data_IF_167720380849
#
_entry.id   IF_167720380849
#
_cell.length_a   1.000
_cell.length_b   1.000
_cell.length_c   1.000
_cell.angle_alpha   90.00
_cell.angle_beta   90.00
_cell.angle_gamma   90.00
#
_symmetry.space_group_name_H-M   'P 1'
#
loop_
_entity.id
_entity.type
_entity.pdbx_description
1 polymer ?
#
# COMPACT_ATOMS: atom_id res chain seq x y z
N UNK A 1 34.24 23.19 28.01
CA UNK A 1 33.57 23.59 26.91
C UNK A 1 34.31 22.75 25.45
N UNK A 2 33.41 21.83 24.58
CA UNK A 2 33.52 21.62 23.39
C UNK A 2 33.06 19.91 23.97
N UNK A 3 31.65 19.68 23.62
CA UNK A 3 31.20 18.64 22.73
C UNK A 3 31.88 18.34 21.24
N UNK A 4 32.85 17.09 21.22
CA UNK A 4 32.38 17.03 19.75
C UNK A 4 31.49 15.87 19.43
N UNK A 5 30.44 16.45 19.02
CA UNK A 5 29.42 15.42 18.42
C UNK A 5 29.86 14.33 17.60
N UNK A 6 29.99 13.07 17.50
CA UNK A 6 29.99 12.04 16.47
C UNK A 6 29.42 12.27 15.53
N UNK A 7 29.34 12.54 14.51
CA UNK A 7 29.12 12.39 13.00
C UNK A 7 28.72 10.91 12.85
N UNK A 8 27.36 10.54 13.29
CA UNK A 8 26.97 9.16 12.13
C UNK A 8 27.40 9.60 10.63
N UNK A 9 28.67 9.00 9.70
CA UNK A 9 28.49 8.46 8.66
C UNK A 9 27.41 7.85 8.31
N UNK A 10 26.62 8.01 7.64
CA UNK A 10 25.58 7.27 6.98
C UNK A 10 26.41 6.61 5.42
N UNK A 11 26.21 5.57 5.45
CA UNK A 11 27.03 4.70 4.22
C UNK A 11 25.99 4.98 3.17
N UNK A 12 26.65 5.30 1.71
CA UNK A 12 25.81 5.53 0.76
C UNK A 12 24.96 3.68 0.17
N UNK A 13 23.55 3.92 0.81
CA UNK A 13 22.78 2.68 0.30
C UNK A 13 23.00 2.57 -0.83
N UNK A 14 23.85 2.02 -1.73
CA UNK A 14 23.78 1.88 -3.13
C UNK A 14 22.40 0.94 -3.62
N UNK A 15 21.06 1.77 -3.43
CA UNK A 15 19.84 1.36 -3.88
C UNK A 15 19.80 1.90 -5.69
N UNK A 16 19.44 -0.08 -5.95
CA UNK A 16 18.71 -0.47 -7.28
C UNK A 16 17.88 1.05 -7.30
N UNK A 17 18.23 1.84 -8.32
CA UNK A 17 17.61 2.54 -8.80
C UNK A 17 16.65 2.60 -10.41
N UNK A 18 15.62 1.06 -9.98
CA UNK A 18 14.96 1.27 -10.98
C UNK A 18 13.34 2.38 -10.39
N UNK A 19 14.06 3.48 -11.17
CA UNK A 19 13.04 4.85 -11.07
C UNK A 19 11.80 5.05 -10.51
N UNK A 20 12.09 5.05 -9.13
CA UNK A 20 10.32 5.55 -8.62
C UNK A 20 9.85 6.56 -8.56
N UNK A 21 10.78 7.24 -9.61
CA UNK A 21 10.26 8.66 -10.35
C UNK A 21 9.03 7.93 -11.46
N UNK A 22 10.03 6.82 -12.66
CA UNK A 22 8.70 6.46 -13.67
C UNK A 22 7.28 5.83 -13.21
N UNK A 23 7.95 4.64 -11.96
CA UNK A 23 6.58 4.34 -11.54
C UNK A 23 4.98 5.55 -10.73
N UNK A 24 5.81 6.49 -10.19
CA UNK A 24 4.73 7.49 -9.73
C UNK A 24 4.61 8.14 -11.09
N UNK A 25 5.32 8.54 -11.93
CA UNK A 25 4.79 9.09 -13.42
C UNK A 25 3.29 8.12 -13.94
N UNK A 26 4.11 6.48 -14.15
CA UNK A 26 2.81 5.70 -14.58
C UNK A 26 1.95 5.46 -13.87
N UNK A 27 1.89 5.88 -11.99
CA UNK A 27 0.69 5.79 -11.41
C UNK A 27 -0.56 7.16 -11.82
N UNK A 28 0.19 7.96 -11.66
CA UNK A 28 -0.58 9.06 -12.30
C UNK A 28 -1.06 9.14 -13.32
N UNK A 29 -0.42 8.99 -14.53
CA UNK A 29 -1.02 8.81 -16.16
C UNK A 29 -2.27 7.60 -15.93
N UNK A 30 -2.00 6.45 -15.12
CA UNK A 30 -3.32 5.45 -14.86
C UNK A 30 -4.46 6.18 -13.99
N UNK A 31 -3.73 7.09 -12.96
CA UNK A 31 -4.88 7.94 -12.25
C UNK A 31 -5.58 8.77 -12.77
N UNK A 32 -4.74 9.65 -13.73
CA UNK A 32 -5.85 10.38 -15.26
C UNK A 32 -6.76 9.58 -15.83
N UNK A 33 -6.45 8.67 -16.24
CA UNK A 33 -7.20 7.74 -16.99
C UNK A 33 -8.36 6.85 -16.30
N UNK A 34 -8.17 6.65 -15.23
CA UNK A 34 -9.47 6.16 -14.25
C UNK A 34 -10.68 7.08 -14.61
N UNK A 35 -10.54 7.96 -14.59
CA UNK A 35 -11.51 9.07 -14.69
C UNK A 35 -12.44 8.34 -16.08
N UNK A 36 -11.99 8.21 -17.13
CA UNK A 36 -12.43 7.55 -18.46
C UNK A 36 -13.00 6.58 -18.17
N UNK A 37 -12.47 5.71 -16.98
CA UNK A 37 -13.10 3.87 -16.91
C UNK A 37 -14.03 3.94 -15.75
N UNK A 38 -14.95 3.01 -16.03
CA UNK A 38 -16.14 2.35 -15.29
C UNK A 38 -16.15 0.94 -15.12
N UNK A 39 -17.20 0.91 -14.33
CA UNK A 39 -17.33 -0.67 -14.13
C UNK A 39 -15.81 -1.31 -13.69
N UNK A 40 -15.96 -3.04 -14.26
CA UNK A 40 -14.73 -3.72 -13.60
C UNK A 40 -13.79 -3.49 -14.09
N UNK A 41 -13.25 -2.54 -15.23
CA UNK A 41 -12.09 -1.68 -15.75
C UNK A 41 -11.24 -0.87 -14.74
N UNK A 42 -12.42 0.00 -13.95
CA UNK A 42 -11.85 1.10 -13.02
C UNK A 42 -11.78 0.37 -11.67
N UNK A 43 -12.24 -0.89 -11.97
CA UNK A 43 -11.68 -1.51 -10.44
C UNK A 43 -10.36 -2.55 -10.49
N UNK A 44 -10.08 -2.74 -11.99
CA UNK A 44 -8.79 -3.24 -12.38
C UNK A 44 -7.60 -2.05 -12.69
N UNK A 45 -8.25 -0.87 -13.04
CA UNK A 45 -7.11 0.25 -12.97
C UNK A 45 -6.82 0.94 -11.52
N UNK A 46 -7.60 0.88 -10.40
CA UNK A 46 -7.54 1.13 -9.15
C UNK A 46 -6.94 0.03 -8.69
N UNK A 47 -6.55 -1.09 -8.66
CA UNK A 47 -5.68 -2.10 -8.03
C UNK A 47 -4.20 -1.67 -8.69
N UNK A 48 -4.08 -1.54 -10.14
CA UNK A 48 -3.02 -1.33 -10.99
C UNK A 48 -2.17 -0.17 -10.12
N UNK A 49 -2.98 0.76 -10.04
CA UNK A 49 -2.63 2.32 -9.74
C UNK A 49 -2.06 1.96 -7.85
N UNK A 50 -2.71 1.27 -7.08
CA UNK A 50 -1.70 0.65 -5.85
C UNK A 50 -0.75 0.00 -5.84
N UNK A 51 -0.44 -0.93 -6.80
CA UNK A 51 0.29 -1.44 -6.88
C UNK A 51 1.33 -0.57 -7.29
N UNK A 52 1.30 0.18 -8.74
CA UNK A 52 2.51 0.95 -8.77
C UNK A 52 2.62 1.79 -7.95
N UNK A 53 1.96 2.61 -7.17
CA UNK A 53 2.30 3.17 -6.16
C UNK A 53 2.90 2.61 -4.53
N UNK A 54 2.41 0.64 -4.31
CA UNK A 54 3.40 0.27 -3.64
C UNK A 54 4.44 0.10 -3.77
N UNK A 55 5.05 -0.22 -5.22
CA UNK A 55 6.34 -0.15 -5.97
C UNK A 55 7.00 1.05 -5.68
N UNK A 56 6.29 1.82 -6.02
CA UNK A 56 6.93 3.39 -5.87
C UNK A 56 7.07 3.85 -4.21
N UNK A 57 7.28 2.74 -3.38
CA UNK A 57 7.26 3.21 -2.26
C UNK A 57 6.62 4.11 -1.22
N UNK A 58 5.23 4.65 -2.08
CA UNK A 58 4.19 5.36 -1.70
C UNK A 58 3.08 4.76 -1.16
N UNK A 59 3.55 4.27 0.34
CA UNK A 59 2.27 3.19 0.95
C UNK A 59 0.75 4.00 1.07
N UNK A 60 1.11 5.23 1.34
CA UNK A 60 -0.21 5.90 1.87
C UNK A 60 -1.20 5.78 0.66
N UNK A 61 -1.02 6.99 -0.67
CA UNK A 61 -1.41 6.29 -2.16
C UNK A 61 -1.76 4.64 -2.56
N UNK A 62 -0.86 3.94 -1.91
CA UNK A 62 -1.65 2.89 -2.57
C UNK A 62 -2.17 2.30 -1.76
N UNK A 63 -2.04 2.20 -0.23
CA UNK A 63 -3.46 1.84 0.84
C UNK A 63 -4.42 2.56 0.12
N UNK A 64 -4.83 3.75 -0.18
CA UNK A 64 -6.45 4.30 -0.77
C UNK A 64 -6.66 4.20 -2.21
N UNK A 65 -5.84 4.07 -3.02
CA UNK A 65 -6.03 3.42 -3.89
C UNK A 65 -6.71 1.74 -4.28
N UNK A 66 -6.34 1.26 -3.20
CA UNK A 66 -6.39 -0.48 -3.22
C UNK A 66 -7.91 -0.81 -2.27
N UNK A 67 -8.12 0.55 -1.47
CA UNK A 67 -9.34 0.24 -0.88
C UNK A 67 -10.14 0.89 -1.74
N UNK A 68 -10.20 1.82 -1.89
CA UNK A 68 -11.23 2.23 -3.03
C UNK A 68 -11.90 0.86 -4.25
N UNK A 69 -10.69 0.42 -4.59
CA UNK A 69 -10.99 -0.73 -5.36
C UNK A 69 -11.75 -1.64 -4.99
N UNK A 70 -11.33 -2.21 -3.72
CA UNK A 70 -11.35 -2.98 -2.68
C UNK A 70 -12.89 -3.07 -2.27
N UNK A 71 -13.50 -1.82 -1.99
CA UNK A 71 -15.02 -1.10 -1.63
C UNK A 71 -15.91 -0.96 -3.01
N UNK A 72 -15.59 -0.80 -4.13
CA UNK A 72 -16.08 -1.08 -5.48
C UNK A 72 -16.60 -2.56 -5.59
N UNK A 73 -15.62 -3.55 -5.97
CA UNK A 73 -15.38 -5.06 -5.82
C UNK A 73 -14.60 -5.50 -4.60
N UNK A 74 -15.42 -6.33 -3.95
CA UNK A 74 -14.52 -7.22 -2.95
C UNK A 74 -14.07 -8.39 -3.62
N UNK A 75 -12.74 -8.30 -3.73
CA UNK A 75 -12.28 -9.13 -4.41
C UNK A 75 -11.16 -9.79 -4.01
N UNK A 76 -10.46 -10.68 -3.67
CA UNK A 76 -8.83 -11.52 -3.24
C UNK A 76 -7.97 -11.77 -4.05
N UNK A 77 -8.01 -10.91 -5.49
CA UNK A 77 -6.59 -10.56 -6.67
C UNK A 77 -5.90 -10.52 -5.77
N UNK A 78 -5.07 -9.73 -7.02
CA UNK A 78 -3.68 -8.94 -6.67
C UNK A 78 -3.66 -7.27 -5.69
N UNK A 79 -4.70 -7.14 -5.70
CA UNK A 79 -4.94 -5.55 -5.20
C UNK A 79 -5.00 -6.05 -3.74
N UNK A 80 -5.91 -6.98 -3.06
CA UNK A 80 -6.53 -7.55 -1.24
C UNK A 80 -4.56 -8.37 -1.04
N UNK A 81 -3.95 -8.96 -2.19
CA UNK A 81 -2.78 -8.94 -1.28
C UNK A 81 -1.79 -8.14 -1.40
N UNK A 82 -1.41 -7.08 -2.08
CA UNK A 82 -0.74 -6.13 -2.09
C UNK A 82 -1.02 -5.30 -0.90
N UNK A 83 -2.24 -5.02 -0.77
CA UNK A 83 -2.81 -4.36 0.43
C UNK A 83 -2.63 -4.87 2.05
N UNK A 84 -2.70 -6.17 2.07
CA UNK A 84 -2.62 -6.80 3.06
C UNK A 84 -1.06 -6.80 3.66
N UNK A 85 -0.56 -6.89 2.58
CA UNK A 85 1.14 -6.73 2.89
C UNK A 85 1.33 -5.10 3.58
N UNK A 86 0.79 -4.62 3.00
CA UNK A 86 1.34 -3.32 2.97
C UNK A 86 1.09 -2.86 4.32
N UNK A 87 -0.61 -3.23 5.12
CA UNK A 87 -0.48 -3.32 6.56
C UNK A 87 0.01 -3.91 7.20
N UNK A 88 0.83 -4.96 6.70
CA UNK A 88 1.43 -5.60 7.62
C UNK A 88 2.85 -5.10 7.69
N UNK A 89 3.71 -4.91 6.67
CA UNK A 89 4.56 -3.43 6.65
C UNK A 89 4.44 -2.44 7.68
N UNK A 90 2.88 -1.62 7.44
CA UNK A 90 2.94 -0.74 8.44
C UNK A 90 2.96 -1.35 9.91
N UNK A 91 2.37 -1.87 9.85
CA UNK A 91 2.62 -3.04 11.60
C UNK A 91 3.47 -2.45 12.04
N UNK A 92 4.68 -3.36 11.57
CA UNK A 92 5.63 -3.56 11.73
C UNK A 92 6.45 -2.13 12.02
N UNK A 93 6.51 -1.22 11.16
CA UNK A 93 7.18 0.19 11.00
C UNK A 93 6.40 0.68 12.28
N UNK A 94 5.24 0.02 12.64
CA UNK A 94 4.43 0.86 14.05
C UNK A 94 5.35 0.50 14.93
N UNK A 95 5.55 -1.07 15.20
CA UNK A 95 6.12 -2.04 16.31
C UNK A 95 7.55 -1.40 16.60
N UNK A 96 8.35 -1.27 15.22
CA UNK A 96 9.64 -0.76 15.60
C UNK A 96 9.74 0.68 15.77
N UNK A 97 8.35 1.84 16.05
CA UNK A 97 8.09 3.10 16.57
C UNK A 97 7.69 2.73 17.87
N UNK A 98 7.30 1.80 18.62
CA UNK A 98 6.84 1.56 19.49
C UNK A 98 5.49 1.96 19.55
N UNK A 99 4.65 2.44 18.53
CA UNK A 99 3.41 3.09 18.62
C UNK A 99 2.49 2.33 18.55
N UNK A 100 1.64 1.93 20.00
CA UNK A 100 0.67 0.70 20.16
C UNK A 100 -0.32 1.39 19.52
N UNK A 101 -0.64 2.58 19.28
CA UNK A 101 -1.89 2.97 18.79
C UNK A 101 -2.11 2.83 16.99
N UNK A 102 -0.65 3.20 16.74
CA UNK A 102 -0.88 2.68 15.11
C UNK A 102 -0.74 1.25 15.24
N UNK A 103 0.25 0.24 15.44
CA UNK A 103 -0.06 -1.20 16.01
C UNK A 103 -1.31 -1.86 15.56
N UNK A 104 -2.16 -1.30 16.93
CA UNK A 104 -3.72 -1.81 16.90
C UNK A 104 -4.53 -1.47 15.60
N UNK A 105 -4.56 -0.05 14.90
CA UNK A 105 -5.19 0.54 13.52
C UNK A 105 -4.60 -0.77 12.71
N UNK A 106 -3.71 -0.54 11.95
CA UNK A 106 -3.52 -1.92 11.48
C UNK A 106 -3.46 -3.26 11.63
N UNK A 107 -3.54 -3.84 13.15
CA UNK A 107 -3.92 -4.71 13.49
C UNK A 107 -5.42 -5.16 13.00
N UNK A 108 -6.21 -4.24 13.21
CA UNK A 108 -7.51 -4.00 12.66
C UNK A 108 -7.73 -4.21 11.33
N UNK A 109 -7.19 -2.91 10.73
CA UNK A 109 -7.79 -3.11 9.54
C UNK A 109 -6.99 -4.57 8.53
N UNK A 110 -6.43 -5.29 9.05
CA UNK A 110 -6.00 -7.12 8.47
C UNK A 110 -7.13 -7.69 9.28
N UNK A 111 -7.37 -7.70 10.29
CA UNK A 111 -8.80 -8.39 10.62
C UNK A 111 -10.00 -8.27 9.47
N UNK A 112 -9.85 -6.60 9.18
CA UNK A 112 -11.35 -6.04 7.90
C UNK A 112 -10.67 -7.24 6.80
N UNK A 113 -9.81 -7.68 6.39
CA UNK A 113 -9.39 -8.10 5.66
C UNK A 113 -9.59 -9.15 5.40
N UNK A 114 -9.33 -9.82 6.22
CA UNK A 114 -9.86 -11.51 7.05
C UNK A 114 -11.50 -11.60 7.06
N UNK A 115 -12.18 -10.65 7.19
CA UNK A 115 -13.26 -10.64 7.27
C UNK A 115 -13.99 -10.39 6.16
N UNK A 116 -13.46 -9.93 4.84
CA UNK A 116 -13.88 -9.68 3.40
C UNK A 116 -13.43 -11.02 2.95
N UNK A 117 -12.43 -11.58 2.75
CA UNK A 117 -12.02 -13.05 2.88
C UNK A 117 -12.98 -13.95 3.05
N UNK A 118 -13.61 -13.81 3.84
CA UNK A 118 -14.74 -14.91 4.62
C UNK A 118 -16.13 -14.75 3.94
N UNK A 119 -16.56 -13.17 3.52
CA UNK A 119 -17.76 -12.94 3.17
C UNK A 119 -17.59 -13.48 1.93
N UNK A 120 -16.55 -13.06 0.88
CA UNK A 120 -16.38 -13.29 -0.32
C UNK A 120 -15.97 -15.17 -0.58
N UNK A 121 -15.53 -15.86 0.30
CA UNK A 121 -15.53 -17.35 0.33
C UNK A 121 -16.93 -17.87 0.43
N UNK A 122 -17.50 -17.28 1.50
CA UNK A 122 -18.72 -17.63 1.73
C UNK A 122 -19.89 -17.33 0.90
N UNK A 123 -20.18 -15.75 -0.01
CA UNK A 123 -20.86 -16.01 -1.43
C UNK A 123 -20.32 -16.51 -1.76
N UNK A 124 -19.74 -17.02 -2.63
CA UNK A 124 -18.90 -18.13 -4.11
C UNK A 124 -19.04 -19.42 -3.29
N UNK A 125 -20.40 -20.04 -2.49
CA UNK A 125 -21.17 -21.40 -2.72
C UNK A 125 -22.39 -21.19 -2.37
#
# INVERSE_FOLDING_TARGET
>A
MFFKRKEKKEEPVQEEVQDTGELLANAQRAVAELKDKSGEERIAALNEIGILYAEAKQTDEAITYLEMSLSEKKDLGKGYRTLLNLYNTKRREAAKAKDDEQIQYYLRKIDEMMAISKEVTRASF
#
